data_IF_030064945895
#
_entry.id   IF_030064945895
#
_cell.length_a   1.000
_cell.length_b   1.000
_cell.length_c   1.000
_cell.angle_alpha   90.00
_cell.angle_beta   90.00
_cell.angle_gamma   90.00
#
_symmetry.space_group_name_H-M   'P 1'
#
loop_
_entity.id
_entity.type
_entity.pdbx_description
1 polymer ?
#
# COMPACT_ATOMS: atom_id res chain seq x y z
N UNK A 1 -0.67 -22.75 -13.33
CA UNK A 1 -0.09 -24.68 -13.80
C UNK A 1 1.28 -24.64 -14.35
N UNK A 2 1.78 -25.16 -13.43
CA UNK A 2 3.01 -26.13 -13.54
C UNK A 2 2.71 -27.10 -14.88
N UNK A 3 3.06 -26.79 -16.32
CA UNK A 3 3.44 -27.87 -16.98
C UNK A 3 4.74 -28.54 -17.55
N UNK A 4 5.01 -29.58 -16.47
CA UNK A 4 6.22 -30.28 -16.76
C UNK A 4 6.33 -31.09 -17.80
N UNK A 5 7.07 -30.28 -18.76
CA UNK A 5 7.76 -31.17 -19.67
C UNK A 5 8.82 -31.53 -19.49
N UNK A 6 8.97 -33.03 -19.28
CA UNK A 6 9.98 -34.05 -19.41
C UNK A 6 10.95 -34.29 -20.67
N UNK A 7 12.00 -34.37 -20.66
CA UNK A 7 12.44 -35.20 -21.44
C UNK A 7 13.12 -34.29 -23.25
N UNK A 8 14.80 -34.21 -23.25
CA UNK A 8 15.38 -33.67 -23.61
C UNK A 8 16.52 -32.61 -23.56
N UNK A 9 17.40 -32.60 -23.05
CA UNK A 9 18.42 -31.46 -23.12
C UNK A 9 18.45 -30.12 -24.21
N UNK A 10 17.54 -29.54 -24.33
CA UNK A 10 16.87 -28.38 -24.82
C UNK A 10 17.53 -27.58 -23.93
N UNK A 11 18.43 -26.63 -23.72
CA UNK A 11 18.49 -25.43 -22.97
C UNK A 11 17.45 -24.41 -22.97
N UNK A 12 16.39 -25.03 -22.24
CA UNK A 12 15.15 -24.29 -22.44
C UNK A 12 15.72 -23.02 -21.32
N UNK A 13 16.29 -21.66 -22.34
CA UNK A 13 16.17 -20.40 -21.84
C UNK A 13 14.89 -19.94 -21.50
N UNK A 14 14.23 -20.69 -20.28
CA UNK A 14 13.27 -20.25 -19.87
C UNK A 14 13.17 -18.71 -19.00
N UNK A 15 12.25 -17.85 -19.55
CA UNK A 15 11.94 -16.90 -18.79
C UNK A 15 10.96 -16.40 -18.11
N UNK A 16 11.34 -16.62 -17.13
CA UNK A 16 9.68 -15.88 -16.01
C UNK A 16 9.92 -14.41 -16.00
N UNK A 17 8.36 -14.53 -16.66
CA UNK A 17 7.56 -12.99 -16.91
C UNK A 17 6.74 -12.87 -15.50
N UNK A 18 6.94 -12.05 -14.54
CA UNK A 18 5.67 -11.59 -13.39
C UNK A 18 4.97 -10.12 -13.85
N UNK A 19 3.93 -10.58 -13.90
CA UNK A 19 3.36 -8.78 -14.31
C UNK A 19 2.30 -8.37 -13.19
N UNK A 20 3.43 -8.20 -12.35
CA UNK A 20 3.24 -7.18 -10.84
C UNK A 20 2.31 -7.92 -9.85
N UNK A 21 2.15 -7.16 -8.79
CA UNK A 21 1.25 -7.35 -7.99
C UNK A 21 1.64 -8.22 -6.54
N UNK A 22 3.21 -8.88 -6.64
CA UNK A 22 3.99 -9.50 -5.90
C UNK A 22 3.43 -9.45 -4.35
N UNK A 23 3.14 -7.89 -3.65
CA UNK A 23 2.99 -7.49 -2.57
C UNK A 23 1.25 -7.52 -2.24
N UNK A 24 0.37 -7.96 -3.38
CA UNK A 24 -0.80 -7.72 -2.89
C UNK A 24 -1.90 -8.12 -1.80
N UNK A 25 -2.39 -8.41 -1.60
CA UNK A 25 -3.36 -8.91 -0.39
C UNK A 25 -3.39 -10.51 -0.10
N UNK A 26 -2.36 -11.19 -0.83
CA UNK A 26 -1.84 -12.74 -0.81
C UNK A 26 -1.31 -12.94 0.78
N UNK A 27 -1.08 -14.06 1.28
CA UNK A 27 -0.28 -14.23 2.07
C UNK A 27 0.89 -14.40 1.43
N UNK A 28 2.16 -13.80 1.84
CA UNK A 28 3.37 -15.27 2.07
C UNK A 28 4.50 -14.11 0.52
N UNK A 29 4.14 -13.13 0.62
CA UNK A 29 4.84 -12.65 -0.99
C UNK A 29 6.39 -12.25 -0.66
N UNK A 30 6.65 -12.45 0.95
CA UNK A 30 8.21 -12.63 0.99
C UNK A 30 8.71 -13.96 0.68
N UNK A 31 7.96 -14.85 0.89
CA UNK A 31 8.43 -16.83 -0.07
C UNK A 31 8.62 -16.02 -1.16
N UNK A 32 7.18 -15.37 -2.15
CA UNK A 32 7.59 -15.57 -3.26
C UNK A 32 8.83 -14.69 -4.03
N UNK A 33 9.40 -14.08 -2.85
CA UNK A 33 10.24 -13.29 -3.39
C UNK A 33 11.88 -13.81 -3.44
N UNK A 34 11.93 -14.83 -1.75
CA UNK A 34 12.65 -15.69 -1.99
C UNK A 34 12.92 -17.08 -2.91
N UNK A 35 12.09 -17.42 -3.54
CA UNK A 35 12.13 -17.99 -4.85
C UNK A 35 12.15 -17.39 -5.98
N UNK A 36 11.86 -15.68 -6.34
CA UNK A 36 12.08 -15.24 -7.77
C UNK A 36 13.76 -14.96 -7.35
N UNK A 37 14.15 -14.53 -6.67
CA UNK A 37 15.76 -14.63 -6.21
C UNK A 37 16.61 -15.51 -6.59
N UNK A 38 15.85 -16.61 -6.67
CA UNK A 38 16.88 -17.89 -6.66
C UNK A 38 16.74 -18.43 -7.74
N UNK A 39 15.61 -17.66 -8.82
CA UNK A 39 15.52 -18.46 -10.33
C UNK A 39 16.20 -17.53 -11.10
N UNK A 40 16.80 -18.42 -12.46
CA UNK A 40 17.79 -18.41 -13.32
C UNK A 40 17.55 -17.14 -13.69
N UNK A 41 16.68 -16.84 -14.64
CA UNK A 41 15.86 -15.72 -15.44
C UNK A 41 14.64 -15.24 -15.00
N UNK A 42 14.47 -14.21 -14.24
CA UNK A 42 13.25 -13.43 -14.10
C UNK A 42 13.09 -11.83 -14.59
N UNK A 43 12.15 -11.25 -15.26
CA UNK A 43 11.84 -9.90 -14.90
C UNK A 43 10.20 -9.92 -14.50
N UNK A 44 10.30 -8.34 -14.09
CA UNK A 44 9.02 -8.32 -13.15
C UNK A 44 8.15 -6.96 -13.77
N UNK A 45 6.91 -7.07 -14.31
CA UNK A 45 6.20 -5.66 -14.42
C UNK A 45 6.20 -5.19 -13.26
N UNK A 46 5.94 -3.99 -12.71
CA UNK A 46 5.81 -3.60 -11.63
C UNK A 46 4.40 -3.30 -11.06
N UNK A 47 3.86 -3.81 -10.27
CA UNK A 47 2.40 -3.36 -9.91
C UNK A 47 2.47 -2.40 -9.00
N UNK A 48 1.21 -1.77 -9.10
CA UNK A 48 0.75 -0.37 -7.59
C UNK A 48 1.10 -1.52 -6.08
N UNK A 49 0.63 -2.27 -5.74
CA UNK A 49 1.44 -2.95 -4.41
C UNK A 49 2.95 -3.11 -4.63
N UNK A 50 3.65 -3.25 -5.26
CA UNK A 50 4.69 -3.23 -5.33
C UNK A 50 5.72 -2.08 -5.50
N UNK A 51 4.85 -1.26 -5.85
CA UNK A 51 5.71 0.48 -5.89
C UNK A 51 4.92 0.59 -4.13
N UNK A 52 4.30 0.45 -3.89
CA UNK A 52 3.77 0.41 -2.46
C UNK A 52 4.74 0.51 -1.89
N UNK A 53 4.94 -1.28 -1.79
CA UNK A 53 6.47 -1.53 -0.47
C UNK A 53 7.71 -1.17 -0.91
N UNK A 54 7.78 -0.51 -1.88
CA UNK A 54 9.27 0.14 -2.18
C UNK A 54 9.12 1.85 -1.79
N UNK A 55 8.18 2.02 -1.54
CA UNK A 55 7.84 3.55 -0.89
C UNK A 55 7.65 3.15 1.16
N UNK A 56 7.40 2.10 0.74
CA UNK A 56 7.60 2.11 2.53
C UNK A 56 8.90 1.03 3.45
N UNK A 57 9.61 0.43 2.06
CA UNK A 57 11.45 0.20 2.22
C UNK A 57 12.16 1.17 2.38
N UNK A 58 11.01 2.03 1.78
CA UNK A 58 11.97 3.50 1.83
C UNK A 58 11.89 4.66 3.00
N UNK A 59 11.41 4.46 3.74
CA UNK A 59 10.43 5.31 5.01
C UNK A 59 9.66 5.65 4.35
N UNK A 60 9.03 6.02 3.47
CA UNK A 60 8.13 7.00 3.36
C UNK A 60 6.63 6.78 3.99
N UNK A 61 6.03 7.55 5.20
CA UNK A 61 4.90 7.20 6.24
C UNK A 61 3.58 6.91 5.81
N UNK A 62 3.42 7.41 4.53
CA UNK A 62 2.14 7.46 4.13
C UNK A 62 1.66 5.63 3.27
N UNK A 63 3.02 5.29 2.47
CA UNK A 63 3.23 3.93 2.13
C UNK A 63 3.23 2.62 3.28
N UNK A 64 3.46 3.03 4.35
CA UNK A 64 4.17 1.94 5.63
C UNK A 64 3.23 2.19 5.94
N UNK A 65 2.25 3.38 6.44
CA UNK A 65 0.77 3.19 7.10
C UNK A 65 -0.54 2.36 6.23
N UNK A 66 -0.21 2.41 4.69
CA UNK A 66 -0.85 2.07 4.01
C UNK A 66 -0.40 0.30 3.67
N UNK A 67 0.84 -0.04 3.35
CA UNK A 67 0.73 -1.60 3.60
C UNK A 67 0.49 -2.12 5.06
N UNK A 68 0.29 -1.31 6.25
CA UNK A 68 0.32 -1.89 7.56
C UNK A 68 -1.50 -1.94 7.45
N UNK A 69 -2.37 -1.54 6.88
CA UNK A 69 -3.19 -1.05 6.36
C UNK A 69 -3.98 -2.19 5.63
N UNK A 70 -3.22 -2.28 4.52
CA UNK A 70 -3.84 -3.34 3.50
C UNK A 70 -3.71 -4.38 4.71
N UNK A 71 -2.64 -5.30 4.80
CA UNK A 71 -1.73 -6.41 5.42
C UNK A 71 -3.17 -6.66 6.89
N UNK A 72 -3.30 -5.48 7.89
CA UNK A 72 -4.54 -5.94 8.50
C UNK A 72 -6.16 -6.06 7.90
N UNK A 73 -6.35 -5.09 6.88
CA UNK A 73 -7.97 -5.29 6.41
C UNK A 73 -7.89 -7.01 5.85
N UNK A 74 -6.98 -7.56 5.66
CA UNK A 74 -6.68 -8.87 4.58
C UNK A 74 -6.04 -9.85 5.74
N UNK A 75 -6.11 -9.76 6.99
CA UNK A 75 -5.51 -10.36 7.99
C UNK A 75 -4.33 -11.08 8.00
N UNK A 76 -3.48 -10.64 7.30
CA UNK A 76 -2.01 -10.82 6.92
C UNK A 76 -0.98 -10.17 7.47
N UNK A 77 -1.19 -9.77 9.00
CA UNK A 77 -0.13 -8.47 9.66
C UNK A 77 1.01 -9.87 10.36
N UNK A 78 0.85 -11.24 9.49
CA UNK A 78 1.79 -12.30 9.55
C UNK A 78 3.24 -11.76 8.67
N UNK A 79 2.89 -11.22 7.73
CA UNK A 79 3.91 -10.71 6.80
C UNK A 79 5.25 -9.92 7.46
N UNK A 80 4.35 -8.67 7.99
CA UNK A 80 5.30 -8.09 8.49
C UNK A 80 6.05 -8.71 9.57
N UNK A 81 4.88 -9.05 10.84
CA UNK A 81 5.95 -9.33 11.75
C UNK A 81 6.65 -11.08 11.38
N UNK A 82 6.40 -11.72 11.23
CA UNK A 82 7.40 -13.21 11.02
C UNK A 82 7.64 -13.25 9.54
N UNK A 83 7.40 -12.80 8.41
CA UNK A 83 8.10 -12.46 6.91
C UNK A 83 9.49 -11.97 7.12
N UNK A 84 8.79 -10.09 7.75
CA UNK A 84 9.89 -9.40 7.78
C UNK A 84 10.65 -9.06 8.85
N UNK A 85 10.07 -9.50 10.31
CA UNK A 85 10.52 -8.83 11.28
C UNK A 85 10.09 -7.67 12.26
N UNK A 86 9.29 -7.10 11.24
CA UNK A 86 8.88 -5.50 11.21
C UNK A 86 7.59 -6.02 12.99
N UNK A 87 8.16 -5.38 14.02
CA UNK A 87 7.50 -4.99 15.46
C UNK A 87 6.25 -4.08 15.30
N UNK A 88 4.89 -4.56 15.27
CA UNK A 88 3.70 -4.14 15.48
C UNK A 88 3.49 -3.67 16.84
N UNK A 89 3.76 -4.47 17.94
CA UNK A 89 3.54 -4.23 19.34
C UNK A 89 3.49 -2.74 19.77
N UNK A 90 4.18 -2.02 18.96
CA UNK A 90 4.17 -0.23 19.41
C UNK A 90 2.08 0.32 19.13
N UNK A 91 2.08 -0.13 18.04
CA UNK A 91 1.01 -0.08 17.10
C UNK A 91 -0.70 -0.81 18.09
N UNK A 92 -0.42 -2.24 17.69
CA UNK A 92 -1.09 -2.81 18.75
C UNK A 92 -1.59 -2.24 19.82
N UNK A 93 -0.52 -1.99 20.79
CA UNK A 93 -0.95 -1.29 21.97
C UNK A 93 -1.77 -0.21 21.97
N UNK A 94 -1.21 0.75 21.22
CA UNK A 94 -1.94 2.17 21.10
C UNK A 94 -3.60 1.81 20.55
N UNK A 95 -3.36 0.93 19.19
CA UNK A 95 -5.33 0.44 18.77
C UNK A 95 -5.72 0.48 19.89
N UNK A 96 -5.73 -0.82 20.93
CA UNK A 96 -5.83 -1.27 22.05
C UNK A 96 -7.03 -0.27 22.81
N UNK A 97 -5.44 0.31 23.47
CA UNK A 97 -5.56 1.79 24.29
C UNK A 97 -7.31 2.67 23.79
N UNK A 98 -7.04 2.89 22.59
CA UNK A 98 -7.43 4.25 22.38
C UNK A 98 -9.06 3.56 21.53
N UNK A 99 -9.20 2.30 21.28
CA UNK A 99 -9.91 1.87 20.55
C UNK A 99 -11.17 1.26 21.31
N UNK A 100 -10.58 1.25 23.02
CA UNK A 100 -11.03 -0.32 23.92
C UNK A 100 -12.51 -0.56 23.81
N UNK A 101 -13.49 0.50 23.99
CA UNK A 101 -14.66 0.56 23.71
C UNK A 101 -15.70 0.30 22.72
N UNK A 102 -14.52 0.68 21.26
CA UNK A 102 -14.98 0.43 19.74
C UNK A 102 -15.32 -0.83 19.27
N UNK A 103 -16.46 -1.13 18.80
CA UNK A 103 -16.08 -2.46 18.30
C UNK A 103 -15.92 -2.28 16.47
N UNK A 104 -15.28 -1.48 16.12
CA UNK A 104 -14.55 -0.88 15.05
C UNK A 104 -15.32 -1.70 13.62
N UNK A 105 -16.86 -1.62 13.89
CA UNK A 105 -17.47 -2.29 12.74
C UNK A 105 -17.18 -2.17 11.04
N UNK A 106 -16.63 -1.00 10.76
CA UNK A 106 -16.30 -0.14 9.54
C UNK A 106 -15.37 -1.13 8.95
N UNK A 107 -14.22 -1.66 9.68
CA UNK A 107 -12.70 -2.33 9.60
C UNK A 107 -12.69 -3.67 9.87
N UNK A 108 -14.02 -4.22 9.15
CA UNK A 108 -13.92 -5.59 9.15
C UNK A 108 -13.62 -6.38 8.02
N UNK A 109 -12.44 -7.51 8.32
CA UNK A 109 -11.52 -7.99 7.64
C UNK A 109 -12.33 -8.99 6.48
N UNK A 110 -11.38 -8.86 5.26
CA UNK A 110 -11.72 -9.25 4.14
C UNK A 110 -10.78 -10.72 3.60
N UNK A 111 -11.09 -11.58 4.33
CA UNK A 111 -10.04 -12.58 4.15
C UNK A 111 -10.62 -14.18 4.95
N UNK A 112 -10.46 -15.31 4.50
CA UNK A 112 -10.61 -16.50 5.37
C UNK A 112 -9.74 -17.62 6.18
N UNK A 113 -9.07 -16.05 7.05
CA UNK A 113 -7.97 -16.46 7.78
C UNK A 113 -8.26 -16.37 8.65
N UNK A 114 -8.02 -18.29 9.36
CA UNK A 114 -8.40 -18.37 10.77
C UNK A 114 -7.62 -18.08 11.99
N UNK A 115 -7.92 -16.94 12.10
CA UNK A 115 -7.80 -16.03 13.19
C UNK A 115 -9.28 -16.45 14.43
N UNK A 116 -8.55 -16.15 15.71
CA UNK A 116 -9.40 -16.65 16.78
C UNK A 116 -10.12 -15.10 17.16
N UNK A 117 -11.12 -15.21 17.81
CA UNK A 117 -11.85 -14.16 18.35
C UNK A 117 -10.56 -12.73 18.82
N UNK A 118 -10.20 -12.87 19.52
CA UNK A 118 -9.09 -11.84 19.96
C UNK A 118 -8.31 -11.68 18.89
N UNK A 119 -7.70 -12.26 18.45
CA UNK A 119 -6.96 -11.93 17.11
C UNK A 119 -7.84 -10.96 16.43
N UNK A 120 -9.32 -11.17 15.90
CA UNK A 120 -9.73 -10.31 14.96
C UNK A 120 -9.84 -8.90 15.92
N UNK A 121 -10.36 -8.76 17.26
CA UNK A 121 -10.59 -7.97 17.42
C UNK A 121 -9.31 -6.84 17.97
N UNK A 122 -7.66 -7.03 18.03
CA UNK A 122 -6.85 -6.85 17.70
C UNK A 122 -7.09 -6.39 16.78
N UNK A 123 -7.14 -7.17 15.59
CA UNK A 123 -6.54 -6.98 14.19
C UNK A 123 -7.72 -5.41 13.72
N UNK A 124 -9.16 -5.71 13.99
CA UNK A 124 -9.74 -4.57 13.84
C UNK A 124 -9.90 -2.92 14.39
N UNK A 125 -9.07 -3.12 15.29
CA UNK A 125 -8.59 -2.22 16.47
C UNK A 125 -7.28 -1.46 15.63
N UNK A 126 -6.46 -2.65 15.17
CA UNK A 126 -4.98 -2.03 14.54
C UNK A 126 -5.75 -1.32 13.03
N UNK A 127 -6.48 -1.93 12.43
CA UNK A 127 -6.98 -1.03 11.14
C UNK A 127 -7.65 -0.48 11.39
N UNK A 128 -8.57 0.26 12.16
CA UNK A 128 -8.76 1.58 12.49
C UNK A 128 -7.84 2.41 12.48
N UNK A 129 -6.73 2.32 13.72
CA UNK A 129 -5.67 3.42 13.74
C UNK A 129 -4.96 3.25 12.76
N UNK A 130 -4.28 2.25 12.28
CA UNK A 130 -3.28 2.79 10.83
C UNK A 130 -4.13 3.36 10.00
N UNK A 131 -5.39 2.97 9.69
CA UNK A 131 -6.37 4.38 8.57
C UNK A 131 -6.30 5.53 8.89
N UNK A 132 -6.55 5.93 10.18
CA UNK A 132 -6.44 7.41 11.25
C UNK A 132 -5.51 7.96 10.56
N UNK A 133 -4.00 6.96 10.92
CA UNK A 133 -2.84 7.62 10.42
C UNK A 133 -1.91 7.72 9.36
N UNK A 134 -2.63 6.81 8.36
CA UNK A 134 -2.51 6.83 6.61
C UNK A 134 -3.35 8.17 6.21
N UNK A 135 -4.36 8.82 6.72
CA UNK A 135 -5.20 9.72 6.45
C UNK A 135 -4.47 10.97 6.99
N UNK A 136 -4.19 10.89 7.72
CA UNK A 136 -2.91 12.09 8.61
C UNK A 136 -1.34 12.04 7.76
N UNK A 137 -1.03 10.98 7.48
CA UNK A 137 0.21 11.14 6.81
C UNK A 137 -0.18 11.64 5.17
N UNK A 138 -0.80 10.62 4.57
CA UNK A 138 -1.19 11.41 3.29
C UNK A 138 -1.86 13.18 2.83
N UNK A 139 -2.38 13.23 3.86
CA UNK A 139 -3.08 15.24 4.59
C UNK A 139 -1.67 15.70 4.40
N UNK A 140 -0.46 15.27 4.80
CA UNK A 140 0.74 16.26 5.64
C UNK A 140 1.38 15.94 4.06
N UNK A 141 1.58 14.96 3.49
CA UNK A 141 2.15 14.55 2.52
C UNK A 141 1.58 15.45 0.81
N UNK A 142 0.40 15.49 0.62
CA UNK A 142 -0.75 16.29 -0.06
C UNK A 142 -0.28 17.75 0.34
N UNK A 143 -0.03 18.28 1.34
CA UNK A 143 0.07 19.99 1.95
C UNK A 143 1.66 20.51 1.45
N UNK A 144 2.47 19.15 1.70
CA UNK A 144 4.04 19.74 1.08
C UNK A 144 4.13 19.54 0.09
N UNK A 145 3.39 18.86 -0.94
CA UNK A 145 3.24 18.64 -2.56
C UNK A 145 2.13 19.42 -3.26
N UNK A 146 1.80 20.53 -3.14
CA UNK A 146 1.00 21.04 -3.89
C UNK A 146 0.85 20.69 -5.16
N UNK A 147 1.69 20.57 -6.08
CA UNK A 147 1.89 20.50 -7.43
C UNK A 147 1.68 18.88 -7.67
N UNK A 148 1.10 18.10 -6.40
CA UNK A 148 0.55 16.99 -6.99
C UNK A 148 -1.36 16.83 -7.45
N UNK A 149 -1.76 18.39 -7.40
CA UNK A 149 -3.01 18.26 -7.62
C UNK A 149 -4.21 17.13 -6.98
N UNK A 150 -3.85 16.73 -5.83
CA UNK A 150 -4.76 15.91 -4.97
C UNK A 150 -5.54 16.29 -3.83
N UNK A 151 -5.65 17.38 -3.43
CA UNK A 151 -5.89 18.10 -2.96
C UNK A 151 -7.57 17.59 -2.06
N UNK A 152 -7.75 17.41 -3.20
CA UNK A 152 -9.29 16.38 -3.42
C UNK A 152 -9.66 15.18 -2.44
N UNK A 153 -8.37 14.70 -2.45
CA UNK A 153 -8.53 13.12 -1.44
C UNK A 153 -8.24 13.58 0.01
N UNK A 154 -7.84 14.96 0.34
CA UNK A 154 -8.16 15.04 1.84
C UNK A 154 -9.40 15.05 2.26
N UNK A 155 -9.70 14.38 2.97
CA UNK A 155 -11.38 14.32 3.57
C UNK A 155 -11.05 14.55 5.16
N UNK A 156 -10.63 14.63 5.83
CA UNK A 156 -10.34 14.82 7.68
C UNK A 156 -10.67 15.99 7.91
N UNK A 157 -10.69 17.02 6.76
CA UNK A 157 -11.14 18.43 7.31
C UNK A 157 -12.74 18.83 6.41
N UNK A 158 -13.19 17.61 5.87
CA UNK A 158 -14.75 17.84 5.64
C UNK A 158 -15.10 17.14 5.97
N UNK A 159 -14.83 16.43 7.28
CA UNK A 159 -15.79 15.75 8.50
C UNK A 159 -16.43 16.99 9.33
N UNK A 160 -17.85 17.20 9.44
CA UNK A 160 -18.15 17.56 10.47
C UNK A 160 -18.57 16.73 11.63
N UNK A 161 -17.67 16.99 12.71
CA UNK A 161 -17.14 16.11 13.75
C UNK A 161 -18.33 16.23 14.82
N UNK A 162 -18.81 17.48 15.09
CA UNK A 162 -19.86 17.18 15.92
C UNK A 162 -21.16 16.86 15.61
N UNK A 163 -21.87 16.61 14.47
CA UNK A 163 -22.81 16.09 13.58
C UNK A 163 -22.26 14.74 12.95
N UNK A 164 -21.39 14.38 12.71
CA UNK A 164 -20.97 13.24 12.27
C UNK A 164 -21.07 12.94 10.67
N UNK A 165 -20.94 13.89 9.87
CA UNK A 165 -21.71 13.79 8.60
C UNK A 165 -20.08 14.19 7.82
N UNK A 166 -19.83 14.18 6.73
CA UNK A 166 -19.05 14.55 5.62
C UNK A 166 -19.47 15.25 4.60
N UNK A 167 -18.62 16.12 3.76
CA UNK A 167 -19.58 16.70 2.94
C UNK A 167 -18.67 16.41 1.58
N UNK A 168 -18.72 16.21 0.28
CA UNK A 168 -18.16 15.50 -0.89
C UNK A 168 -18.64 16.08 -1.69
N UNK A 169 -18.08 16.79 -2.65
CA UNK A 169 -18.06 17.31 -4.38
C UNK A 169 -18.37 15.75 -5.08
N UNK A 170 -19.63 15.38 -5.64
CA UNK A 170 -19.69 14.95 -6.46
C UNK A 170 -20.25 15.36 -7.42
N UNK A 171 -20.16 14.98 -8.89
CA UNK A 171 -20.62 15.40 -10.40
C UNK A 171 -21.79 15.35 -10.54
N UNK A 172 -22.85 16.07 -11.22
CA UNK A 172 -24.12 15.82 -11.42
C UNK A 172 -24.33 15.16 -12.86
N UNK A 173 -25.30 14.75 -13.30
CA UNK A 173 -25.58 14.32 -14.65
C UNK A 173 -24.81 15.08 -15.99
N UNK A 174 -24.23 16.76 -15.84
CA UNK A 174 -23.38 17.56 -16.50
C UNK A 174 -22.31 17.44 -16.09
N UNK A 175 -21.68 16.77 -15.39
CA UNK A 175 -20.42 16.83 -15.07
C UNK A 175 -19.94 17.93 -13.98
N UNK A 176 -21.02 18.85 -13.69
CA UNK A 176 -20.72 19.60 -12.21
C UNK A 176 -20.55 19.75 -11.32
N UNK A 177 -19.53 20.14 -10.15
CA UNK A 177 -19.19 19.55 -9.16
C UNK A 177 -20.64 20.28 -8.16
N UNK A 178 -21.18 19.16 -7.42
CA UNK A 178 -22.19 19.80 -6.51
C UNK A 178 -21.80 19.04 -5.01
N UNK A 179 -21.81 19.90 -3.69
CA UNK A 179 -21.75 19.38 -2.46
C UNK A 179 -22.81 18.42 -2.58
N UNK A 180 -22.64 17.36 -1.61
CA UNK A 180 -23.50 16.36 -0.95
C UNK A 180 -22.74 16.10 0.30
N UNK A 181 -24.08 15.82 1.41
CA UNK A 181 -23.67 15.47 2.77
C UNK A 181 -24.35 14.09 3.30
N UNK A 182 -23.15 13.21 3.55
CA UNK A 182 -23.14 11.61 4.17
C UNK A 182 -23.03 11.58 5.29
N UNK A 183 -23.78 10.62 6.10
CA UNK A 183 -23.95 10.67 7.59
C UNK A 183 -22.23 9.44 7.32
N UNK A 184 -21.88 9.54 8.85
CA UNK A 184 -20.67 8.45 8.55
C UNK A 184 -21.07 7.37 9.37
N UNK A 185 -20.66 6.65 9.07
CA UNK A 185 -20.98 5.08 9.90
C UNK A 185 -20.22 4.86 11.02
N UNK A 186 -18.77 5.57 11.21
CA UNK A 186 -17.92 5.48 12.49
C UNK A 186 -17.53 7.17 12.57
N UNK A 187 -17.86 7.49 14.04
CA UNK A 187 -17.63 8.71 14.65
C UNK A 187 -17.21 8.89 15.44
N UNK A 188 -16.35 7.61 15.73
CA UNK A 188 -15.56 8.17 17.50
C UNK A 188 -14.26 8.04 16.49
N UNK A 189 -13.62 8.86 16.06
CA UNK A 189 -12.34 9.80 15.95
C UNK A 189 -11.32 10.65 16.99
N UNK A 190 -11.49 9.50 18.55
CA UNK A 190 -10.58 9.89 19.68
C UNK A 190 -9.10 11.34 19.59
N UNK A 191 -8.50 11.02 18.06
CA UNK A 191 -6.83 11.24 18.02
C UNK A 191 -6.95 12.64 16.78
N UNK A 192 -8.05 12.95 16.50
CA UNK A 192 -8.11 14.02 15.58
C UNK A 192 -8.69 15.28 15.86
N UNK A 193 -7.29 16.01 16.46
CA UNK A 193 -7.91 17.56 16.50
C UNK A 193 -9.11 18.32 15.21
N UNK A 194 -10.40 18.83 15.42
CA UNK A 194 -10.68 18.97 14.50
C UNK A 194 -10.32 20.47 13.77
N UNK A 195 -9.24 20.72 14.69
CA UNK A 195 -8.53 21.96 14.49
C UNK A 195 -7.25 21.95 13.60
N UNK A 196 -6.71 20.64 13.32
CA UNK A 196 -6.05 20.79 12.89
C UNK A 196 -5.76 19.07 12.60
N UNK A 197 -6.70 18.88 11.90
CA UNK A 197 -7.03 17.08 11.51
C UNK A 197 -5.75 16.17 11.07
N UNK A 198 -5.04 16.62 10.14
CA UNK A 198 -3.44 16.34 9.96
C UNK A 198 -2.50 15.92 11.06
N UNK A 199 -2.54 16.55 11.88
CA UNK A 199 -1.73 16.50 12.97
C UNK A 199 -1.57 14.97 13.37
N UNK A 200 -0.59 14.65 13.69
CA UNK A 200 -0.29 13.57 14.71
C UNK A 200 -0.40 14.19 15.96
N UNK A 201 -0.89 12.87 17.03
CA UNK A 201 -0.38 12.82 18.30
C UNK A 201 0.90 12.45 18.57
N UNK A 202 1.51 12.87 19.81
CA UNK A 202 3.00 12.41 20.14
C UNK A 202 2.71 11.10 20.26
N UNK A 203 1.74 10.24 20.65
CA UNK A 203 1.66 8.65 20.08
C UNK A 203 1.63 8.32 18.81
N UNK A 204 1.19 8.73 18.37
CA UNK A 204 1.37 8.80 16.27
C UNK A 204 2.52 8.90 15.76
N UNK A 205 3.20 9.99 16.25
CA UNK A 205 4.53 9.86 15.95
C UNK A 205 5.62 9.48 16.23
N UNK A 206 5.67 9.07 17.42
CA UNK A 206 6.19 7.68 18.08
C UNK A 206 6.32 6.89 17.48
N UNK A 207 5.29 6.05 16.94
CA UNK A 207 4.89 5.02 16.09
C UNK A 207 5.28 5.03 14.93
N UNK A 208 4.90 5.72 14.48
CA UNK A 208 5.25 6.26 12.71
C UNK A 208 6.81 6.32 12.74
N UNK A 209 7.73 6.84 13.70
CA UNK A 209 8.83 7.01 13.37
C UNK A 209 9.84 5.71 13.80
N UNK A 210 8.95 4.24 14.61
CA UNK A 210 9.58 3.38 14.89
C UNK A 210 9.08 2.75 13.62
N UNK A 211 8.40 2.90 13.10
CA UNK A 211 7.67 1.60 12.20
C UNK A 211 8.74 2.16 10.93
N UNK A 212 8.91 3.75 10.58
CA UNK A 212 9.88 4.14 9.51
C UNK A 212 11.09 3.38 9.42
N UNK A 213 12.05 3.71 11.01
CA UNK A 213 12.87 2.79 11.33
C UNK A 213 12.61 1.16 10.90
N UNK A 214 12.02 0.60 11.50
CA UNK A 214 11.78 -0.88 11.43
C UNK A 214 11.38 -1.58 9.82
N UNK A 215 10.86 -0.64 9.03
CA UNK A 215 11.21 -0.62 7.29
C UNK A 215 12.26 -0.29 6.61
N UNK A 216 13.07 1.05 7.30
CA UNK A 216 14.38 1.45 6.56
C UNK A 216 15.71 0.34 7.13
N UNK A 217 15.48 -0.27 8.33
CA UNK A 217 16.62 -1.43 8.73
C UNK A 217 16.34 -2.84 9.01
N UNK A 218 14.83 -3.37 7.71
CA UNK A 218 14.48 -4.48 7.58
C UNK A 218 15.76 -5.09 6.48
N UNK A 219 16.35 -5.91 6.91
CA UNK A 219 17.72 -6.47 5.73
C UNK A 219 17.00 -7.12 4.77
N UNK A 220 16.10 -8.46 5.24
CA UNK A 220 15.23 -8.86 4.09
C UNK A 220 14.07 -8.32 3.07
N UNK A 221 13.78 -6.96 3.76
CA UNK A 221 12.78 -6.14 2.90
C UNK A 221 13.58 -5.53 1.99
N UNK A 222 14.57 -4.73 2.32
CA UNK A 222 15.74 -3.85 1.65
C UNK A 222 16.38 -5.07 0.21
N UNK A 223 16.71 -6.46 0.94
CA UNK A 223 16.82 -7.36 -0.36
C UNK A 223 16.28 -7.35 -1.64
N UNK A 224 14.53 -7.82 -1.02
CA UNK A 224 13.46 -7.71 -1.79
C UNK A 224 13.39 -6.32 -2.78
N UNK A 225 13.40 -5.79 -2.32
CA UNK A 225 12.84 -4.53 -2.60
C UNK A 225 14.54 -4.01 -3.89
N UNK A 226 15.94 -4.28 -3.62
CA UNK A 226 16.88 -4.24 -4.83
C UNK A 226 16.88 -4.97 -5.10
N UNK A 227 16.19 -6.18 -5.35
CA UNK A 227 15.69 -7.00 -6.33
C UNK A 227 14.89 -6.49 -7.52
N UNK A 228 13.60 -6.23 -6.80
CA UNK A 228 12.56 -5.21 -7.86
C UNK A 228 13.23 -4.31 -8.65
N UNK A 229 13.73 -3.37 -7.95
CA UNK A 229 14.57 -2.41 -8.74
C UNK A 229 15.11 -3.25 -9.66
N UNK A 230 16.06 -3.95 -9.84
CA UNK A 230 17.00 -4.89 -10.24
C UNK A 230 16.57 -5.18 -11.53
N UNK A 231 15.39 -6.21 -11.34
CA UNK A 231 14.73 -7.00 -12.51
C UNK A 231 13.51 -6.29 -12.92
N UNK A 232 12.76 -5.53 -12.49
CA UNK A 232 11.78 -4.86 -12.72
C UNK A 232 11.60 -3.62 -13.47
N UNK A 233 11.04 -3.36 -14.34
CA UNK A 233 10.16 -1.93 -14.88
C UNK A 233 9.15 -2.17 -14.78
N UNK A 234 8.35 -0.70 -15.73
CA UNK A 234 6.75 -0.44 -15.83
C UNK A 234 6.37 -1.28 -16.75
N UNK A 235 7.31 -1.56 -17.48
CA UNK A 235 6.69 -2.50 -18.96
C UNK A 235 8.05 -3.28 -19.42
N UNK A 236 7.76 -3.94 -20.23
CA UNK A 236 9.14 -4.86 -21.31
C UNK A 236 8.03 -5.22 -22.22
N UNK A 237 9.11 -5.10 -23.42
CA UNK A 237 8.53 -5.66 -24.79
C UNK A 237 9.55 -7.20 -24.97
N UNK A 238 8.60 -8.41 -25.15
CA UNK A 238 9.75 -9.53 -25.33
C UNK A 238 8.98 -10.38 -26.23
N UNK A 239 9.41 -10.75 -27.50
CA UNK A 239 9.00 -11.58 -28.07
C UNK A 239 7.68 -11.34 -28.77
N UNK A 240 8.03 -9.20 -29.41
CA UNK A 240 6.55 -9.21 -29.87
C UNK A 240 5.32 -8.39 -29.16
N UNK A 241 5.75 -9.43 -27.48
CA UNK A 241 4.30 -9.06 -26.58
C UNK A 241 4.83 -7.75 -25.60
N UNK A 242 3.86 -6.98 -25.35
CA UNK A 242 3.77 -5.71 -24.65
C UNK A 242 3.48 -6.28 -23.39
N UNK A 243 4.07 -6.68 -22.39
CA UNK A 243 3.95 -7.07 -21.01
C UNK A 243 4.09 -6.07 -19.88
N UNK A 244 2.74 -5.70 -19.12
CA UNK A 244 2.82 -4.70 -18.37
C UNK A 244 1.57 -5.15 -17.09
N UNK A 245 1.62 -4.59 -15.82
CA UNK A 245 0.72 -4.64 -14.69
C UNK A 245 -0.83 -4.35 -15.42
N UNK A 246 -0.87 -3.11 -15.31
CA UNK A 246 -2.16 -2.67 -15.47
C UNK A 246 -2.46 -1.29 -16.46
N UNK A 247 -1.28 -0.63 -16.43
CA UNK A 247 -1.60 0.81 -17.24
C UNK A 247 -0.26 0.78 -17.88
N UNK A 248 0.05 1.88 -18.76
CA UNK A 248 1.08 2.87 -19.14
C UNK A 248 0.94 3.88 -18.93
N UNK A 249 1.82 4.85 -17.82
CA UNK A 249 0.79 6.31 -18.08
C UNK A 249 1.57 7.05 -19.02
N UNK A 250 0.23 7.69 -20.08
CA UNK A 250 0.75 8.26 -20.93
C UNK A 250 0.93 9.95 -20.64
N UNK A 251 1.00 11.53 -21.78
CA UNK A 251 0.31 12.03 -21.06
C UNK A 251 -0.64 12.78 -22.25
N UNK A 252 -1.20 13.76 -22.50
CA UNK A 252 -2.78 13.77 -23.08
C UNK A 252 -2.40 14.11 -24.65
N UNK A 253 -0.96 13.89 -25.08
CA UNK A 253 -0.99 13.44 -26.34
C UNK A 253 -0.39 12.27 -26.96
N UNK A 254 -1.44 11.55 -25.55
CA UNK A 254 -1.03 10.04 -26.04
C UNK A 254 0.59 9.32 -26.09
N UNK A 255 1.68 10.07 -25.81
CA UNK A 255 3.34 9.98 -25.55
C UNK A 255 3.24 9.14 -24.11
N UNK A 256 4.32 8.66 -24.09
CA UNK A 256 5.12 7.83 -22.61
C UNK A 256 5.51 9.31 -22.23
N UNK A 257 5.28 9.13 -20.69
CA UNK A 257 5.83 9.58 -19.69
C UNK A 257 6.83 9.43 -19.34
N UNK A 258 7.76 7.99 -19.98
CA UNK A 258 8.82 7.88 -19.68
C UNK A 258 9.89 7.93 -21.30
N UNK A 259 11.28 8.18 -20.74
CA UNK A 259 11.95 8.05 -22.28
C UNK A 259 11.90 6.24 -22.97
N UNK A 260 11.56 6.14 -24.23
CA UNK A 260 11.53 4.95 -24.46
C UNK A 260 12.94 4.29 -24.55
N UNK A 261 12.88 2.90 -24.74
CA UNK A 261 14.20 2.58 -24.72
C UNK A 261 15.33 2.96 -26.10
N UNK A 262 14.44 3.44 -26.96
CA UNK A 262 15.17 4.17 -28.32
C UNK A 262 15.49 5.09 -28.06
N UNK A 263 15.25 6.27 -27.35
CA UNK A 263 15.92 7.45 -26.84
C UNK A 263 17.02 7.62 -26.09
N UNK A 264 17.45 6.18 -25.66
CA UNK A 264 18.96 5.87 -24.89
C UNK A 264 20.05 5.51 -25.93
N UNK A 265 19.56 5.33 -26.74
CA UNK A 265 20.99 5.31 -28.51
C UNK A 265 21.24 6.52 -28.89
N UNK A 266 20.91 7.57 -29.10
CA UNK A 266 21.04 8.68 -29.32
C UNK A 266 21.64 9.78 -28.73
N UNK A 267 22.68 9.23 -28.08
CA UNK A 267 23.50 10.40 -27.13
C UNK A 267 25.21 9.67 -27.14
#
# INVERSE_FOLDING_TARGET
ILIGLVGSEMCIRDSLHIVGDIFDRGPGPHKIMDKLMSYHSVDIQWGNHDVLWMGAAAGQPGCIANVIRICARYGNLDILEDGYGINLLPLATFALNTYKDDPCTCFKLKGSNELNQYEVEVNLKMHKAISIIQFKAEGQLIKAHPEYHMEQRNLLHRIDYEHGTITLDMPDENGNLTPHTYDLLDTNFPTIDPKDPYAYTPIEADIMDRLSKAFLNCEKLQQHVKFLLAKGSLYKIYNGNLLYHGCIPLNDCLLYTSPSPRDRSVS
#
